data_IF_741985085018
#
_entry.id   IF_741985085018
#
_cell.length_a   1.000
_cell.length_b   1.000
_cell.length_c   1.000
_cell.angle_alpha   90.00
_cell.angle_beta   90.00
_cell.angle_gamma   90.00
#
_symmetry.space_group_name_H-M   'P 1'
#
loop_
_entity.id
_entity.type
_entity.pdbx_description
1 polymer ?
#
# COMPACT_ATOMS: atom_id res chain seq x y z
N UNK A 1 -9.16 23.60 -4.14
CA UNK A 1 -9.50 21.98 -4.19
C UNK A 1 -8.12 21.35 -4.85
N UNK A 2 -7.08 20.84 -4.48
CA UNK A 2 -6.12 20.49 -5.18
C UNK A 2 -6.16 19.39 -5.67
N UNK A 3 -6.03 19.35 -6.93
CA UNK A 3 -6.14 18.14 -7.98
C UNK A 3 -4.30 17.74 -7.76
N UNK A 4 -4.66 16.50 -7.14
CA UNK A 4 -3.54 15.11 -7.39
C UNK A 4 -3.37 15.05 -9.31
N UNK A 5 -2.24 15.16 -9.48
CA UNK A 5 -1.83 14.56 -10.65
C UNK A 5 -2.23 13.57 -10.94
N UNK A 6 -3.55 12.84 -12.22
CA UNK A 6 -3.84 11.35 -12.31
C UNK A 6 -2.46 11.48 -13.28
N UNK A 7 -2.16 10.56 -13.50
CA UNK A 7 -0.93 9.78 -13.60
C UNK A 7 -1.76 8.44 -14.98
N UNK A 8 -2.36 8.64 -16.34
CA UNK A 8 -2.53 8.14 -17.10
C UNK A 8 -2.54 6.84 -16.81
N UNK A 9 -3.71 5.52 -16.30
CA UNK A 9 -3.29 4.32 -16.25
C UNK A 9 -2.43 3.92 -14.80
N UNK A 10 -2.32 4.64 -13.85
CA UNK A 10 -2.58 4.40 -12.16
C UNK A 10 -4.09 4.47 -11.67
N UNK A 11 -4.81 3.48 -11.51
CA UNK A 11 -6.09 3.69 -10.84
C UNK A 11 -5.62 3.63 -9.44
N UNK A 12 -5.60 4.50 -8.78
CA UNK A 12 -5.20 4.33 -6.90
C UNK A 12 -7.09 3.93 -6.72
N UNK A 13 -6.87 2.83 -6.22
CA UNK A 13 -8.02 1.96 -5.48
C UNK A 13 -8.75 3.43 -4.20
N UNK A 14 -9.74 3.32 -4.28
CA UNK A 14 -10.12 4.16 -3.28
C UNK A 14 -10.11 3.52 -1.83
N UNK A 15 -9.41 4.23 -0.74
CA UNK A 15 -9.52 3.97 0.43
C UNK A 15 -10.81 3.32 0.69
N UNK A 16 -11.30 1.49 0.61
CA UNK A 16 -12.97 2.02 1.45
C UNK A 16 -12.63 1.52 2.61
N UNK A 17 -13.02 2.92 2.70
CA UNK A 17 -13.99 3.15 4.19
C UNK A 17 -15.11 2.33 4.62
N UNK A 18 -14.75 1.21 4.85
CA UNK A 18 -16.32 0.37 4.77
C UNK A 18 -16.76 1.40 6.37
N UNK A 19 -17.65 2.04 5.78
CA UNK A 19 -18.87 2.77 7.04
C UNK A 19 -19.95 1.25 7.49
N UNK A 20 -20.04 0.88 8.26
CA UNK A 20 -21.10 -0.03 8.79
C UNK A 20 -21.75 0.21 10.35
N UNK A 21 -23.02 0.99 10.24
CA UNK A 21 -23.21 1.91 11.34
C UNK A 21 -23.57 1.13 12.90
N UNK A 22 -23.93 1.87 13.83
CA UNK A 22 -24.16 1.37 14.86
C UNK A 22 -25.66 1.03 15.22
N UNK A 23 -26.02 -0.33 15.78
CA UNK A 23 -27.06 -0.28 16.10
C UNK A 23 -26.81 -0.86 17.92
N UNK A 24 -27.17 0.68 18.73
CA UNK A 24 -26.91 1.11 19.91
C UNK A 24 -28.54 1.10 20.66
N UNK A 25 -28.93 0.05 20.67
CA UNK A 25 -30.47 0.15 22.17
C UNK A 25 -29.63 0.63 23.26
N UNK A 26 -29.96 2.01 23.55
CA UNK A 26 -29.80 2.40 24.72
C UNK A 26 -30.38 1.84 26.05
N UNK A 27 -29.54 1.77 27.14
CA UNK A 27 -29.33 1.76 28.34
C UNK A 27 -28.95 2.52 29.28
N UNK A 28 -30.09 3.27 30.04
CA UNK A 28 -29.81 4.33 30.59
C UNK A 28 -28.70 4.34 32.29
N UNK A 29 -27.52 5.62 31.87
CA UNK A 29 -26.83 5.83 33.47
C UNK A 29 -26.41 6.83 33.52
N UNK A 30 -26.60 7.83 34.04
CA UNK A 30 -26.11 9.31 34.74
C UNK A 30 -25.28 8.93 35.06
N UNK A 31 -24.17 10.14 34.88
CA UNK A 31 -22.29 10.04 36.08
C UNK A 31 -21.83 10.63 35.02
N UNK A 32 -21.02 12.12 35.43
CA UNK A 32 -19.97 12.69 35.56
C UNK A 32 -18.98 11.91 35.67
N UNK A 33 -17.49 11.49 34.75
CA UNK A 33 -16.40 11.81 35.30
C UNK A 33 -15.96 12.70 33.83
N UNK A 34 -14.90 13.79 34.51
CA UNK A 34 -13.04 13.52 33.65
C UNK A 34 -12.97 12.50 33.36
N UNK A 35 -12.92 12.31 32.09
CA UNK A 35 -11.89 11.27 31.41
C UNK A 35 -11.54 11.66 30.27
N UNK A 36 -9.76 11.55 30.35
CA UNK A 36 -9.16 11.35 29.54
C UNK A 36 -9.47 10.44 28.35
N UNK A 37 -10.10 10.65 27.61
CA UNK A 37 -10.10 10.00 26.09
C UNK A 37 -9.21 9.65 25.20
N UNK A 38 -8.34 9.14 25.69
CA UNK A 38 -7.45 7.85 25.27
C UNK A 38 -8.06 7.03 24.92
N UNK A 39 -8.78 6.92 23.20
CA UNK A 39 -9.19 6.29 22.68
C UNK A 39 -8.28 4.85 22.42
N UNK A 40 -8.69 4.44 23.55
CA UNK A 40 -8.17 2.65 23.46
C UNK A 40 -8.84 2.02 22.32
N UNK A 41 -7.89 2.21 21.07
CA UNK A 41 -8.42 1.98 19.54
C UNK A 41 -7.31 0.84 19.53
N UNK A 42 -8.33 -0.09 19.16
CA UNK A 42 -8.57 -1.51 18.41
C UNK A 42 -7.51 -0.88 17.43
N UNK A 43 -6.33 -1.38 17.29
CA UNK A 43 -5.70 -0.38 16.08
C UNK A 43 -5.90 -1.17 15.19
N UNK A 44 -6.64 -0.10 14.33
CA UNK A 44 -7.29 -0.66 13.19
C UNK A 44 -5.69 0.24 11.98
N UNK A 45 -4.91 -0.90 11.36
CA UNK A 45 -4.10 -0.83 10.78
C UNK A 45 -4.04 -0.25 9.35
N UNK A 46 -3.96 1.18 8.64
CA UNK A 46 -4.54 1.90 7.64
C UNK A 46 -3.64 0.83 6.87
N UNK A 47 -4.30 0.68 5.65
CA UNK A 47 -3.58 0.09 4.43
C UNK A 47 -3.67 0.61 3.23
N UNK A 48 -3.04 0.80 2.18
CA UNK A 48 -3.56 1.34 0.95
C UNK A 48 -2.71 0.35 -0.25
N UNK A 49 -3.37 0.31 -1.11
CA UNK A 49 -2.28 -1.04 -2.50
C UNK A 49 -2.45 -0.07 -3.54
N UNK A 50 -1.32 0.05 -4.46
CA UNK A 50 -0.60 0.61 -5.99
C UNK A 50 -0.67 -0.29 -6.54
N UNK A 51 -1.81 -0.39 -7.35
CA UNK A 51 -1.75 -1.39 -9.16
C UNK A 51 -0.98 -1.17 -9.84
N UNK A 52 -0.61 -1.24 -10.56
CA UNK A 52 0.41 -1.19 -11.49
C UNK A 52 -0.44 -1.88 -13.05
N UNK A 53 -1.01 -0.93 -13.94
CA UNK A 53 -1.83 -1.18 -15.21
C UNK A 53 -0.84 -1.40 -16.69
N UNK A 54 0.30 -0.65 -16.32
CA UNK A 54 0.94 -0.15 -17.88
C UNK A 54 1.89 -0.93 -17.52
N UNK A 55 2.12 -2.12 -16.76
CA UNK A 55 3.41 -2.19 -17.28
C UNK A 55 3.36 -4.40 -17.64
N UNK A 56 3.91 -4.45 -18.68
CA UNK A 56 4.11 -5.76 -19.44
C UNK A 56 5.28 -6.29 -19.09
N UNK A 57 5.01 -7.63 -18.24
CA UNK A 57 6.41 -8.36 -18.36
C UNK A 57 7.07 -9.02 -18.92
N UNK A 58 6.15 -9.20 -20.39
CA UNK A 58 6.87 -9.68 -21.42
C UNK A 58 7.98 -8.78 -22.65
N UNK A 59 6.81 -7.77 -22.24
CA UNK A 59 7.31 -6.13 -23.36
C UNK A 59 8.45 -5.31 -22.68
N UNK A 60 8.40 -5.16 -21.14
CA UNK A 60 9.12 -4.48 -20.28
C UNK A 60 10.18 -5.17 -19.33
N UNK A 61 10.18 -6.08 -19.71
CA UNK A 61 11.16 -7.12 -18.98
C UNK A 61 12.67 -6.43 -18.72
N UNK A 62 13.03 -5.84 -19.57
CA UNK A 62 14.49 -5.06 -19.48
C UNK A 62 14.54 -3.68 -18.63
N UNK A 63 13.36 -3.01 -17.86
CA UNK A 63 12.91 -2.10 -17.44
C UNK A 63 13.35 -2.47 -15.86
N UNK A 64 13.49 -3.89 -16.07
CA UNK A 64 13.34 -4.36 -14.32
C UNK A 64 12.56 -3.25 -13.10
N UNK A 65 11.80 -3.51 -13.49
CA UNK A 65 10.97 -2.36 -12.85
C UNK A 65 10.87 -3.04 -10.80
N UNK A 66 11.13 -4.05 -10.66
CA UNK A 66 10.97 -4.57 -9.37
C UNK A 66 12.09 -4.23 -8.47
N UNK A 67 13.28 -4.36 -9.14
CA UNK A 67 14.50 -4.00 -8.32
C UNK A 67 14.76 -2.78 -8.21
N UNK A 68 14.24 -1.56 -9.34
CA UNK A 68 14.66 -0.28 -9.11
C UNK A 68 13.25 0.16 -7.88
N UNK A 69 12.09 0.03 -7.68
CA UNK A 69 11.25 -0.28 -6.52
C UNK A 69 11.66 -0.24 -5.24
N UNK A 70 12.48 -1.67 -5.27
CA UNK A 70 12.89 -2.05 -4.33
C UNK A 70 14.45 -1.10 -3.37
N UNK A 71 15.38 -0.71 -5.16
CA UNK A 71 16.45 0.00 -4.33
C UNK A 71 17.41 -0.97 -4.38
N UNK A 72 18.71 -0.10 -4.09
CA UNK A 72 19.82 -0.60 -3.61
C UNK A 72 19.57 -1.48 -2.39
N UNK A 73 20.04 -2.85 -1.76
CA UNK A 73 19.61 -2.97 -0.42
C UNK A 73 18.39 -3.13 -0.15
N UNK A 74 16.97 -2.55 -0.81
CA UNK A 74 15.67 -2.57 0.13
C UNK A 74 16.02 -1.39 0.62
N UNK A 75 16.72 -0.29 0.15
CA UNK A 75 16.88 1.33 0.77
C UNK A 75 15.65 1.71 0.54
N UNK A 76 14.62 1.59 -0.61
CA UNK A 76 13.43 2.61 -0.78
C UNK A 76 12.40 1.62 -0.02
N UNK A 77 12.07 0.56 0.28
CA UNK A 77 11.44 0.21 0.85
C UNK A 77 11.48 0.38 2.81
N UNK A 78 12.42 -0.12 3.25
CA UNK A 78 13.12 0.43 4.38
C UNK A 78 12.88 1.80 4.57
N UNK A 79 12.99 2.96 3.79
CA UNK A 79 12.50 3.93 4.02
C UNK A 79 11.71 4.32 3.95
N UNK A 80 10.60 3.16 3.62
CA UNK A 80 8.92 4.15 3.40
C UNK A 80 8.65 2.97 4.45
N UNK A 81 8.49 1.99 4.96
CA UNK A 81 8.71 1.34 6.22
C UNK A 81 8.91 1.64 7.60
N UNK A 82 10.04 2.70 7.58
CA UNK A 82 10.07 2.89 8.92
C UNK A 82 9.22 4.30 8.89
N UNK A 83 9.17 5.24 7.92
CA UNK A 83 8.30 6.62 7.78
C UNK A 83 6.82 6.12 8.31
N UNK A 84 6.07 4.96 7.62
CA UNK A 84 4.61 4.27 8.13
C UNK A 84 4.53 3.99 9.76
N UNK A 85 5.79 3.59 10.39
CA UNK A 85 5.88 2.15 11.07
C UNK A 85 5.59 0.95 10.93
N UNK A 86 5.41 0.53 9.56
CA UNK A 86 4.70 -0.34 8.87
C UNK A 86 5.51 -0.93 8.06
N UNK A 87 4.41 -2.18 7.16
CA UNK A 87 5.15 -3.15 6.42
C UNK A 87 4.49 -2.66 4.99
N UNK A 88 5.67 -3.23 3.94
CA UNK A 88 5.88 -2.28 2.67
C UNK A 88 5.66 -4.04 2.15
N UNK A 89 4.98 -4.33 1.05
CA UNK A 89 4.44 -5.48 0.61
C UNK A 89 4.80 -5.62 -0.96
N UNK A 90 5.68 -6.07 -1.94
CA UNK A 90 5.24 -6.40 -3.38
C UNK A 90 4.88 -7.73 -3.68
N UNK A 91 3.73 -7.77 -4.99
CA UNK A 91 3.25 -8.74 -4.90
C UNK A 91 2.53 -8.52 -6.66
N UNK A 92 2.60 -9.68 -6.88
CA UNK A 92 2.15 -9.56 -8.75
C UNK A 92 2.89 -10.17 -9.58
N UNK A 93 2.57 -10.88 -10.59
CA UNK A 93 3.52 -10.76 -11.78
C UNK A 93 4.85 -10.39 -11.74
N UNK A 94 5.91 -11.07 -11.54
CA UNK A 94 7.03 -10.84 -11.90
C UNK A 94 7.82 -9.69 -10.98
N UNK A 95 6.91 -10.15 -9.88
CA UNK A 95 7.40 -9.70 -8.19
C UNK A 95 8.58 -10.17 -7.79
N UNK A 96 9.05 -11.52 -8.35
CA UNK A 96 10.11 -12.61 -7.68
C UNK A 96 9.70 -13.06 -6.85
N UNK A 97 8.01 -12.50 -6.14
CA UNK A 97 7.33 -13.07 -4.24
C UNK A 97 6.50 -14.57 -4.90
N UNK A 98 7.20 -15.89 -4.92
CA UNK A 98 6.66 -16.92 -5.14
C UNK A 98 5.89 -17.64 -3.60
N UNK A 99 4.93 -17.57 -3.80
CA UNK A 99 3.68 -18.31 -2.61
C UNK A 99 3.95 -19.26 -2.66
N UNK A 100 3.79 -19.92 -2.06
CA UNK A 100 4.12 -21.56 -1.29
C UNK A 100 2.38 -21.96 -1.66
N UNK A 101 2.20 -22.74 -2.64
CA UNK A 101 1.17 -22.99 -2.69
C UNK A 101 0.81 -24.48 -2.00
N UNK A 102 -0.81 -24.66 -1.51
CA UNK A 102 -1.12 -25.53 -0.88
C UNK A 102 -1.34 -26.42 -1.94
N UNK A 103 -0.90 -28.46 -1.29
CA UNK A 103 -0.67 -29.10 -1.93
C UNK A 103 0.29 -29.51 -3.07
N UNK A 104 1.41 -29.13 -2.79
CA UNK A 104 2.37 -29.92 -3.09
C UNK A 104 2.89 -28.66 -4.42
N UNK A 105 1.76 -28.20 -4.77
CA UNK A 105 2.44 -27.36 -6.31
C UNK A 105 3.88 -26.59 -6.32
N UNK A 106 4.30 -26.30 -7.49
CA UNK A 106 5.57 -25.17 -7.35
C UNK A 106 5.03 -24.08 -6.68
N UNK A 107 5.92 -23.87 -5.95
CA UNK A 107 5.79 -22.09 -5.75
C UNK A 107 5.85 -21.29 -6.95
N UNK A 108 4.54 -20.43 -6.90
CA UNK A 108 4.22 -19.60 -8.14
C UNK A 108 3.99 -17.81 -7.93
N UNK A 109 4.48 -16.99 -8.03
CA UNK A 109 3.78 -15.54 -8.06
C UNK A 109 2.32 -15.70 -8.10
N UNK A 110 1.60 -14.85 -7.60
CA UNK A 110 0.67 -14.54 -7.73
C UNK A 110 -0.02 -14.08 -8.79
N UNK A 111 -1.26 -15.05 -10.05
CA UNK A 111 -1.83 -14.58 -10.59
C UNK A 111 -2.63 -12.90 -10.79
N UNK A 112 -1.98 -12.26 -10.49
CA UNK A 112 -2.55 -10.90 -10.16
C UNK A 112 -1.69 -9.58 -10.99
N UNK A 113 -1.58 -8.83 -11.45
CA UNK A 113 -1.06 -7.33 -11.43
C UNK A 113 -0.33 -7.02 -10.34
N UNK A 114 1.24 -6.33 -10.89
CA UNK A 114 2.09 -6.03 -9.80
C UNK A 114 1.28 -5.29 -9.16
N UNK A 115 2.03 -5.10 -7.94
CA UNK A 115 0.93 -4.26 -6.67
C UNK A 115 1.99 -4.56 -5.75
N UNK A 116 2.11 -3.12 -4.90
CA UNK A 116 2.99 -2.94 -3.92
C UNK A 116 1.49 -2.45 -2.91
N UNK A 117 1.79 -2.80 -1.35
CA UNK A 117 0.67 -2.13 -0.34
C UNK A 117 1.50 -2.17 0.83
N UNK A 118 1.45 -0.88 1.18
CA UNK A 118 1.68 -0.07 1.96
C UNK A 118 0.56 -0.58 3.32
N UNK A 119 1.33 -0.93 4.62
CA UNK A 119 0.14 -0.80 5.95
C UNK A 119 1.14 -0.24 7.19
N UNK A 120 0.15 0.41 7.85
CA UNK A 120 0.69 1.80 9.01
C UNK A 120 0.25 1.49 10.17
N UNK A 121 0.79 1.47 11.42
CA UNK A 121 -0.12 1.50 12.37
C UNK A 121 -0.79 2.77 12.87
N UNK A 122 -0.50 3.81 12.30
CA UNK A 122 -1.10 5.47 12.47
C UNK A 122 -1.55 5.69 11.51
N UNK A 123 -2.12 7.16 11.74
CA UNK A 123 -2.47 8.22 10.25
C UNK A 123 -1.56 9.21 9.92
N UNK A 124 -0.82 9.46 10.78
CA UNK A 124 0.53 10.70 10.53
C UNK A 124 1.31 9.97 9.07
N UNK A 125 1.64 8.36 9.89
CA UNK A 125 2.17 7.67 9.66
C UNK A 125 2.37 7.09 8.26
N UNK A 126 0.92 6.62 8.08
CA UNK A 126 0.32 6.20 6.81
C UNK A 126 0.25 7.49 5.69
N UNK A 127 0.00 8.79 5.82
CA UNK A 127 0.06 9.68 5.07
C UNK A 127 1.60 10.14 4.75
N UNK A 128 2.41 10.00 5.61
CA UNK A 128 3.81 10.17 5.16
C UNK A 128 4.47 9.36 4.66
N UNK A 129 4.42 8.12 4.91
CA UNK A 129 4.39 6.57 4.15
C UNK A 129 3.79 6.64 3.11
N UNK A 130 2.62 7.28 2.39
CA UNK A 130 1.66 6.92 1.04
C UNK A 130 2.59 8.44 0.68
N UNK A 131 2.67 9.12 1.27
CA UNK A 131 3.66 10.32 0.23
C UNK A 131 4.64 9.88 -0.35
N UNK A 132 6.00 9.40 0.57
CA UNK A 132 6.80 8.79 0.06
C UNK A 132 6.99 7.97 -1.18
N UNK A 133 5.78 7.26 -0.92
CA UNK A 133 5.75 6.07 -2.11
C UNK A 133 5.31 6.48 -2.72
N UNK A 134 4.28 7.62 -2.83
CA UNK A 134 3.49 8.36 -4.28
C UNK A 134 5.19 8.99 -4.94
N UNK A 135 5.77 9.74 -3.92
CA UNK A 135 7.19 10.12 -4.93
C UNK A 135 7.72 9.29 -5.40
N UNK A 136 8.05 8.04 -4.88
CA UNK A 136 8.89 7.17 -5.63
C UNK A 136 8.13 6.58 -6.89
N UNK A 137 7.14 6.47 -6.75
CA UNK A 137 6.46 5.57 -7.92
C UNK A 137 6.33 6.50 -9.29
N UNK A 138 5.56 8.09 -8.59
CA UNK A 138 6.39 8.89 -9.76
C UNK A 138 7.93 9.20 -10.71
N UNK A 139 8.53 9.26 -9.40
CA UNK A 139 10.06 8.75 -9.97
C UNK A 139 10.38 8.03 -10.88
N UNK A 140 9.67 6.92 -10.92
CA UNK A 140 9.96 5.49 -11.31
C UNK A 140 9.09 5.80 -12.80
N UNK A 141 7.81 5.96 -12.52
CA UNK A 141 6.91 6.46 -13.84
C UNK A 141 7.72 6.94 -14.94
N UNK A 142 8.07 7.57 -14.09
CA UNK A 142 8.57 9.25 -15.40
C UNK A 142 9.79 8.78 -15.77
N UNK A 143 11.00 7.50 -15.82
CA UNK A 143 11.89 7.07 -15.82
C UNK A 143 11.30 5.89 -16.86
N UNK A 144 10.24 5.34 -16.79
CA UNK A 144 9.42 4.35 -17.38
C UNK A 144 9.01 4.80 -18.69
N UNK A 145 8.41 6.01 -18.33
CA UNK A 145 7.77 6.69 -19.68
C UNK A 145 9.22 7.49 -20.75
N UNK A 146 10.50 7.54 -20.16
CA UNK A 146 11.33 7.83 -20.95
C UNK A 146 12.41 6.55 -21.44
N UNK A 147 12.02 5.57 -20.97
CA UNK A 147 13.04 4.01 -21.39
C UNK A 147 11.69 3.23 -22.48
N UNK A 148 10.78 3.38 -22.62
CA UNK A 148 9.24 3.17 -23.19
C UNK A 148 8.77 3.56 -24.82
#
# INVERSE_FOLDING_TARGET
VAGYPTIPGMQIPQASSACGSPTTTATTATGSPTSLASPGGSGRRLTCKFIFSGYDIERDSDFELVPRLIGRGGGNMKGIARACDGKVRIRGRGSGHREQREGGECPQEADVPLQIALSCKSEDSFEEGRRQLVQLLESIGAHFERYC
#
